data_IF_606811298993
#
_entry.id   IF_606811298993
#
_cell.length_a   1.000
_cell.length_b   1.000
_cell.length_c   1.000
_cell.angle_alpha   90.00
_cell.angle_beta   90.00
_cell.angle_gamma   90.00
#
_symmetry.space_group_name_H-M   'P 1'
#
loop_
_entity.id
_entity.type
_entity.pdbx_description
1 polymer ?
#
# COMPACT_ATOMS: atom_id res chain seq x y z
N UNK A 1 -20.25 -8.97 19.99
CA UNK A 1 -18.93 -8.67 19.09
C UNK A 1 -18.04 -9.32 19.37
N UNK A 2 -16.98 -9.71 19.97
CA UNK A 2 -15.87 -10.79 19.93
C UNK A 2 -16.27 -11.97 19.38
N UNK A 3 -17.46 -13.60 20.04
CA UNK A 3 -17.83 -14.20 19.55
C UNK A 3 -18.29 -13.77 17.89
N UNK A 4 -18.29 -13.02 17.65
CA UNK A 4 -19.10 -12.99 15.60
C UNK A 4 -17.41 -12.66 15.18
N UNK A 5 -16.86 -12.13 15.65
CA UNK A 5 -15.29 -11.46 14.95
C UNK A 5 -14.72 -13.30 14.96
N UNK A 6 -14.97 -13.71 15.89
CA UNK A 6 -13.70 -15.41 16.23
C UNK A 6 -14.55 -16.03 15.34
N UNK A 7 -15.76 -16.29 15.10
CA UNK A 7 -16.77 -16.68 14.08
C UNK A 7 -16.08 -16.73 12.90
N UNK A 8 -16.20 -15.89 12.36
CA UNK A 8 -16.12 -15.29 10.87
C UNK A 8 -14.37 -15.59 10.81
N UNK A 9 -13.61 -15.35 11.42
CA UNK A 9 -12.17 -15.99 11.50
C UNK A 9 -12.13 -17.46 11.26
N UNK A 10 -12.37 -17.88 12.39
CA UNK A 10 -12.79 -19.66 12.36
C UNK A 10 -13.41 -20.25 10.82
N UNK A 11 -14.54 -19.28 10.56
CA UNK A 11 -15.18 -20.27 9.29
C UNK A 11 -14.44 -19.43 7.70
N UNK A 12 -13.58 -18.61 7.83
CA UNK A 12 -12.53 -18.02 7.42
C UNK A 12 -14.03 -17.47 6.33
N UNK A 13 -14.54 -16.14 7.07
CA UNK A 13 -15.99 -15.35 6.08
C UNK A 13 -15.77 -14.07 6.42
N UNK A 14 -15.86 -13.31 5.54
CA UNK A 14 -16.25 -11.94 5.30
C UNK A 14 -17.72 -11.45 5.09
N UNK A 15 -18.12 -10.87 5.86
CA UNK A 15 -19.48 -10.39 5.63
C UNK A 15 -19.67 -9.82 4.87
N UNK A 16 -20.94 -9.97 3.63
CA UNK A 16 -20.95 -9.12 2.40
C UNK A 16 -21.83 -7.93 3.07
N UNK A 17 -22.19 -7.66 4.24
CA UNK A 17 -23.17 -6.02 4.82
C UNK A 17 -21.82 -5.29 5.05
N UNK A 18 -20.65 -6.02 5.48
CA UNK A 18 -19.37 -4.79 5.25
C UNK A 18 -18.73 -4.84 4.19
N UNK A 19 -18.78 -5.17 2.97
CA UNK A 19 -18.54 -4.79 1.48
C UNK A 19 -19.40 -4.00 0.39
N UNK A 20 -20.10 -3.21 1.33
CA UNK A 20 -20.59 -1.70 0.57
C UNK A 20 -20.19 -0.20 1.33
N UNK A 21 -20.08 0.15 0.40
CA UNK A 21 -19.39 1.94 0.27
C UNK A 21 -20.26 2.65 -0.60
N UNK A 22 -20.41 3.58 0.06
CA UNK A 22 -21.15 4.58 -0.39
C UNK A 22 -20.21 5.62 -0.87
N UNK A 23 -19.45 6.41 -1.59
CA UNK A 23 -19.26 6.68 -2.08
C UNK A 23 -19.63 8.54 -2.14
N UNK A 24 -19.08 9.07 -1.41
CA UNK A 24 -20.00 11.10 -1.33
C UNK A 24 -18.92 11.60 -1.85
N UNK A 25 -18.92 12.53 -2.43
CA UNK A 25 -18.65 13.58 -3.22
C UNK A 25 -18.57 14.73 -2.76
N UNK A 26 -16.71 15.02 -1.84
CA UNK A 26 -16.54 16.45 -1.81
C UNK A 26 -16.24 17.20 -2.58
N UNK A 27 -17.28 18.44 -2.64
CA UNK A 27 -16.47 19.53 -3.60
C UNK A 27 -15.57 20.35 -3.21
N UNK A 28 -14.70 20.21 -4.57
CA UNK A 28 -13.51 21.00 -4.23
C UNK A 28 -13.40 22.78 -4.41
N UNK A 29 -12.59 23.35 -3.69
CA UNK A 29 -12.72 25.19 -3.79
C UNK A 29 -12.48 25.40 -4.83
N UNK A 30 -11.48 24.38 -5.31
CA UNK A 30 -10.57 25.27 -6.79
C UNK A 30 -10.66 24.84 -8.42
N UNK A 31 -10.70 23.11 -8.06
CA UNK A 31 -10.80 22.63 -9.34
C UNK A 31 -11.56 21.20 -9.14
N UNK A 32 -12.07 21.16 -10.55
CA UNK A 32 -13.21 19.74 -10.64
C UNK A 32 -11.96 18.42 -10.66
N UNK A 33 -10.65 18.65 -10.89
CA UNK A 33 -10.16 17.68 -10.71
C UNK A 33 -9.62 17.63 -9.52
N UNK A 34 -9.80 18.57 -8.41
CA UNK A 34 -9.11 18.29 -6.84
C UNK A 34 -10.41 17.39 -6.12
N UNK A 35 -11.39 16.92 -6.54
CA UNK A 35 -12.70 16.15 -6.20
C UNK A 35 -12.52 14.56 -5.33
N UNK A 36 -12.36 14.99 -3.95
CA UNK A 36 -11.72 13.58 -3.46
C UNK A 36 -12.92 12.74 -3.30
N UNK A 37 -13.32 11.80 -3.52
CA UNK A 37 -14.48 10.49 -2.80
C UNK A 37 -14.12 9.87 -1.73
N UNK A 38 -14.95 10.46 -0.80
CA UNK A 38 -14.79 9.60 0.28
C UNK A 38 -15.48 8.57 0.59
N UNK A 39 -15.24 7.76 0.85
CA UNK A 39 -15.82 6.30 0.89
C UNK A 39 -16.72 5.87 2.72
N UNK A 40 -17.79 5.79 2.63
CA UNK A 40 -18.25 5.31 3.94
C UNK A 40 -18.40 4.08 3.85
N UNK A 41 -17.22 2.86 4.73
CA UNK A 41 -17.72 2.19 4.88
C UNK A 41 -18.45 1.47 6.08
N UNK A 42 -18.64 -0.04 6.56
CA UNK A 42 -19.54 -0.37 7.74
C UNK A 42 -18.53 -0.16 8.53
N UNK A 43 -19.03 0.41 10.22
CA UNK A 43 -17.96 0.80 11.01
C UNK A 43 -17.70 -0.88 11.67
N UNK A 44 -18.72 -1.65 11.79
CA UNK A 44 -18.28 -3.13 12.21
C UNK A 44 -17.24 -3.63 11.07
N UNK A 45 -17.26 -3.55 10.13
CA UNK A 45 -16.09 -3.97 8.63
C UNK A 45 -15.13 -3.30 8.97
N UNK A 46 -14.76 -1.70 9.24
CA UNK A 46 -13.68 -1.22 9.54
C UNK A 46 -12.60 -2.01 11.08
N UNK A 47 -13.55 -2.14 12.16
CA UNK A 47 -13.28 -2.70 13.64
C UNK A 47 -12.70 -4.04 13.04
N UNK A 48 -13.67 -4.80 12.34
CA UNK A 48 -13.37 -6.51 12.53
C UNK A 48 -11.43 -6.07 11.06
N UNK A 49 -11.72 -5.56 10.11
CA UNK A 49 -10.27 -4.56 9.63
C UNK A 49 -9.31 -4.73 10.23
N UNK A 50 -9.28 -4.12 11.17
CA UNK A 50 -8.47 -3.34 12.34
C UNK A 50 -7.85 -4.99 13.41
N UNK A 51 -8.87 -5.55 13.84
CA UNK A 51 -8.14 -7.17 14.05
C UNK A 51 -7.72 -7.58 13.22
N UNK A 52 -8.26 -7.83 12.20
CA UNK A 52 -7.68 -8.75 11.22
C UNK A 52 -5.58 -8.47 10.96
N UNK A 53 -5.71 -6.91 10.84
CA UNK A 53 -4.94 -6.27 10.32
C UNK A 53 -3.80 -6.62 10.97
N UNK A 54 -3.77 -6.44 12.48
CA UNK A 54 -3.20 -6.94 13.52
C UNK A 54 -2.36 -8.36 13.28
N UNK A 55 -3.30 -9.23 13.13
CA UNK A 55 -2.95 -10.50 13.19
C UNK A 55 -1.84 -10.63 11.86
N UNK A 56 -2.49 -10.29 10.63
CA UNK A 56 -1.30 -10.12 9.83
C UNK A 56 -0.64 -9.41 9.38
N UNK A 57 -0.19 -8.14 10.35
CA UNK A 57 0.64 -7.13 10.33
C UNK A 57 1.71 -8.65 11.73
N UNK A 58 1.97 -8.96 12.84
CA UNK A 58 2.45 -9.96 13.64
C UNK A 58 2.71 -10.57 12.42
N UNK A 59 2.13 -11.56 12.14
CA UNK A 59 2.71 -12.67 10.59
C UNK A 59 3.77 -11.68 9.63
N UNK A 60 3.85 -11.05 8.91
CA UNK A 60 4.49 -10.07 8.25
C UNK A 60 5.38 -9.67 8.80
N UNK A 61 5.69 -8.76 9.64
CA UNK A 61 6.67 -8.00 10.04
C UNK A 61 7.29 -9.03 11.24
N UNK A 62 6.70 -10.35 12.13
CA UNK A 62 7.50 -11.05 12.85
C UNK A 62 7.78 -12.24 11.70
N UNK A 63 7.85 -12.20 10.80
CA UNK A 63 8.75 -13.12 10.15
C UNK A 63 9.59 -12.22 8.96
N UNK A 64 9.76 -11.02 8.99
CA UNK A 64 10.54 -10.29 8.14
C UNK A 64 10.05 -10.31 6.78
N UNK A 65 9.07 -10.43 6.82
CA UNK A 65 8.50 -10.49 5.10
C UNK A 65 8.48 -9.36 4.29
N UNK A 66 7.78 -8.09 5.22
CA UNK A 66 8.15 -6.87 4.89
C UNK A 66 9.72 -6.04 4.73
N UNK A 67 9.76 -5.85 3.51
CA UNK A 67 11.21 -4.91 3.10
C UNK A 67 11.25 -3.98 3.94
N UNK A 68 12.85 -3.91 4.76
CA UNK A 68 12.99 -3.00 5.59
C UNK A 68 13.00 -1.19 5.64
N UNK A 69 13.26 -1.04 4.06
CA UNK A 69 12.98 -0.01 3.35
C UNK A 69 11.16 0.54 3.13
N UNK A 70 10.57 -0.11 3.21
CA UNK A 70 9.20 0.24 3.77
C UNK A 70 8.73 0.81 4.79
N UNK A 71 8.87 2.32 4.95
CA UNK A 71 8.54 2.81 6.32
C UNK A 71 7.27 2.88 6.45
N UNK A 72 6.30 2.88 5.37
CA UNK A 72 4.78 3.53 5.01
C UNK A 72 4.01 1.31 6.06
N UNK A 73 2.77 2.31 6.67
CA UNK A 73 2.12 1.23 7.64
C UNK A 73 2.66 0.07 8.34
N UNK A 74 4.01 0.40 9.23
CA UNK A 74 4.95 -0.06 9.47
C UNK A 74 4.60 0.66 10.96
N UNK A 75 4.22 -0.22 11.92
CA UNK A 75 4.45 0.06 13.33
C UNK A 75 5.84 0.74 13.70
N UNK A 76 5.72 1.73 14.99
CA UNK A 76 7.06 2.25 14.89
C UNK A 76 7.96 3.10 13.72
N UNK A 77 7.79 2.86 12.55
CA UNK A 77 8.01 3.75 11.49
C UNK A 77 7.39 4.95 10.92
N UNK A 78 7.80 6.18 10.88
CA UNK A 78 6.88 7.53 10.55
C UNK A 78 7.69 7.76 9.41
N UNK A 79 6.97 8.91 8.08
CA UNK A 79 7.28 9.56 6.96
C UNK A 79 8.83 10.14 7.58
N UNK A 80 8.46 10.74 8.79
CA UNK A 80 9.77 11.64 9.60
C UNK A 80 11.04 10.96 9.71
N UNK A 81 11.11 9.44 9.62
CA UNK A 81 11.66 8.83 10.14
C UNK A 81 12.45 8.44 8.69
N UNK A 82 11.62 8.14 7.88
CA UNK A 82 12.17 7.84 6.51
C UNK A 82 12.96 8.86 5.84
N UNK A 83 12.66 10.18 5.80
CA UNK A 83 13.24 11.65 5.38
C UNK A 83 14.72 11.74 6.19
N UNK A 84 14.43 11.51 7.60
CA UNK A 84 15.89 11.37 8.04
C UNK A 84 16.58 10.26 7.61
N UNK A 85 16.38 9.29 7.53
CA UNK A 85 17.42 8.22 7.03
C UNK A 85 17.99 8.77 5.68
N UNK A 86 16.97 9.33 4.63
CA UNK A 86 17.68 10.32 3.31
C UNK A 86 18.38 11.02 3.93
N UNK A 87 18.01 11.98 4.67
CA UNK A 87 19.01 13.41 4.60
C UNK A 87 20.30 12.50 5.43
N UNK A 88 20.21 11.89 6.55
CA UNK A 88 21.57 11.35 7.32
C UNK A 88 22.80 10.34 5.83
N UNK A 89 21.88 9.83 5.22
CA UNK A 89 22.60 9.13 4.05
C UNK A 89 23.56 9.97 3.11
N UNK A 90 22.47 11.54 2.64
CA UNK A 90 23.01 12.55 1.74
C UNK A 90 24.33 12.91 2.62
N UNK A 91 23.77 13.40 3.93
CA UNK A 91 24.53 13.96 4.53
C UNK A 91 26.54 13.10 4.65
N UNK A 92 25.99 12.31 5.16
CA UNK A 92 27.02 11.19 5.57
C UNK A 92 27.99 11.09 3.66
N UNK A 93 27.40 11.00 2.98
CA UNK A 93 27.70 11.10 1.38
C UNK A 93 28.63 12.24 1.16
N UNK A 94 27.98 13.32 1.44
CA UNK A 94 28.24 14.08 0.83
C UNK A 94 29.71 14.96 1.78
N UNK A 95 29.82 14.45 3.02
CA UNK A 95 31.24 15.10 3.60
C UNK A 95 32.16 13.80 3.63
N UNK A 96 32.11 12.87 3.06
CA UNK A 96 32.88 12.15 1.99
C UNK A 96 33.39 12.70 0.25
N UNK A 97 32.56 13.97 0.19
CA UNK A 97 33.06 14.87 -1.44
C UNK A 97 32.47 14.02 -2.19
N UNK A 98 31.18 12.87 -1.96
CA UNK A 98 30.80 12.03 -2.96
C UNK A 98 29.46 12.80 -3.46
N UNK A 99 28.58 12.77 -4.72
CA UNK A 99 27.72 13.55 -4.94
C UNK A 99 26.62 12.54 -4.75
N UNK A 100 25.66 12.50 -4.18
CA UNK A 100 24.09 11.62 -4.30
C UNK A 100 22.74 12.05 -5.22
N UNK A 101 22.10 11.67 -6.34
CA UNK A 101 21.15 11.81 -7.35
C UNK A 101 19.97 10.56 -6.77
N UNK A 102 19.31 11.38 -6.46
CA UNK A 102 17.79 10.68 -5.88
C UNK A 102 16.98 11.20 -6.77
N UNK A 103 16.01 10.09 -7.47
CA UNK A 103 14.55 10.04 -8.05
C UNK A 103 13.30 9.96 -7.61
N UNK A 104 12.46 10.50 -7.16
CA UNK A 104 11.08 10.42 -6.55
C UNK A 104 10.16 9.80 -7.82
N UNK A 105 9.40 9.00 -7.46
CA UNK A 105 8.37 8.41 -8.49
C UNK A 105 7.05 8.17 -6.95
N UNK A 106 5.45 8.87 -7.66
CA UNK A 106 4.53 8.85 -6.96
C UNK A 106 3.61 8.03 -7.99
N UNK A 107 3.31 6.95 -7.65
CA UNK A 107 1.95 6.00 -8.48
C UNK A 107 0.88 6.56 -8.45
N UNK A 108 0.57 7.17 -9.11
CA UNK A 108 -1.04 7.89 -9.33
C UNK A 108 -2.29 7.28 -8.91
N UNK A 109 -2.65 6.77 -8.20
CA UNK A 109 -4.20 6.01 -7.68
C UNK A 109 -3.93 4.74 -7.81
N UNK A 110 -2.35 4.60 -7.15
CA UNK A 110 -1.84 3.25 -6.58
C UNK A 110 -2.84 2.57 -5.54
N UNK A 111 -3.51 2.84 -4.97
CA UNK A 111 -4.69 1.66 -4.45
C UNK A 111 -5.79 1.57 -5.20
N UNK A 112 -6.07 2.25 -6.16
CA UNK A 112 -7.27 1.62 -7.30
C UNK A 112 -7.27 1.29 -8.16
N UNK A 113 -5.79 0.64 -8.62
CA UNK A 113 -5.18 -0.01 -9.44
C UNK A 113 -4.40 -1.67 -9.44
N UNK A 114 -4.82 -1.91 -7.90
CA UNK A 114 -4.08 -2.77 -7.00
C UNK A 114 -5.10 -4.57 -7.86
N UNK A 115 -4.20 -5.41 -8.32
CA UNK A 115 -5.00 -6.21 -9.33
C UNK A 115 -5.33 -7.41 -7.82
N UNK A 116 -6.54 -7.64 -7.64
CA UNK A 116 -6.36 -8.76 -6.78
C UNK A 116 -5.99 -9.96 -6.68
N UNK A 117 -6.35 -10.18 -7.69
CA UNK A 117 -5.86 -11.70 -8.22
C UNK A 117 -4.28 -11.76 -8.18
N UNK A 118 -3.61 -10.82 -8.59
CA UNK A 118 -1.88 -10.47 -8.16
C UNK A 118 -1.28 -10.05 -6.70
N UNK A 119 -2.61 -9.94 -5.97
CA UNK A 119 -2.42 -9.65 -4.46
C UNK A 119 -2.42 -10.83 -3.96
N UNK A 120 -3.21 -12.01 -4.21
CA UNK A 120 -3.24 -13.37 -3.75
C UNK A 120 -2.61 -14.00 -4.24
N UNK A 121 -1.55 -13.46 -5.33
CA UNK A 121 -0.52 -14.44 -5.59
C UNK A 121 0.58 -14.40 -4.62
N UNK A 122 0.59 -12.92 -4.67
CA UNK A 122 2.17 -12.37 -3.67
C UNK A 122 1.79 -13.03 -2.42
N UNK A 123 0.33 -13.19 -1.68
CA UNK A 123 0.64 -13.43 -0.81
C UNK A 123 0.95 -15.09 -0.42
N UNK A 124 0.90 -15.50 -1.21
CA UNK A 124 1.54 -17.03 -1.20
C UNK A 124 2.62 -17.14 -1.61
N UNK A 125 3.12 -16.27 -2.09
CA UNK A 125 4.67 -16.24 -2.32
C UNK A 125 5.52 -15.90 -1.00
N UNK A 126 4.64 -14.58 -0.01
CA UNK A 126 5.27 -14.24 0.88
C UNK A 126 5.14 -15.47 2.08
N UNK A 127 4.47 -16.60 1.51
CA UNK A 127 4.24 -17.67 2.31
C UNK A 127 3.19 -17.28 3.70
N UNK A 128 2.47 -16.44 3.54
CA UNK A 128 1.39 -15.94 4.85
C UNK A 128 0.60 -17.34 4.20
N UNK A 129 -0.04 -17.85 5.66
CA UNK A 129 -0.81 -18.88 5.81
C UNK A 129 -1.98 -18.81 4.87
N UNK A 130 -2.62 -20.51 4.63
CA UNK A 130 -3.81 -20.02 3.53
C UNK A 130 -4.86 -19.67 4.23
N UNK A 131 -5.59 -19.35 5.28
CA UNK A 131 -6.77 -19.47 6.81
C UNK A 131 -6.43 -17.55 6.16
N UNK A 132 -5.13 -17.28 6.15
CA UNK A 132 -5.48 -15.37 6.08
C UNK A 132 -5.61 -15.41 4.72
N UNK A 133 -5.19 -16.07 3.46
CA UNK A 133 -5.36 -15.56 2.47
C UNK A 133 -6.48 -15.74 1.97
N UNK A 134 -7.18 -16.73 2.58
CA UNK A 134 -8.64 -17.17 1.56
C UNK A 134 -9.61 -16.19 2.70
N UNK A 135 -9.60 -15.68 4.28
CA UNK A 135 -10.58 -14.31 4.05
C UNK A 135 -9.86 -13.01 3.78
N UNK A 136 -9.05 -12.43 3.46
CA UNK A 136 -8.20 -11.35 2.19
C UNK A 136 -9.07 -11.93 0.69
N UNK A 137 -8.96 -13.09 0.25
CA UNK A 137 -9.98 -13.14 -1.01
C UNK A 137 -11.06 -12.77 -1.11
N UNK A 138 -11.62 -13.60 -0.15
CA UNK A 138 -12.81 -13.21 0.43
C UNK A 138 -13.51 -11.48 0.42
N UNK A 139 -12.57 -11.01 1.26
CA UNK A 139 -12.71 -9.36 1.64
C UNK A 139 -12.48 -8.74 0.42
N UNK A 140 -11.50 -8.89 -0.63
CA UNK A 140 -11.39 -8.92 -2.29
C UNK A 140 -12.76 -8.53 -3.37
N UNK A 141 -13.17 -9.90 -2.74
CA UNK A 141 -14.95 -10.39 -3.21
C UNK A 141 -15.67 -9.76 -3.66
N UNK A 142 -16.36 -9.13 -4.42
CA UNK A 142 -18.18 -8.58 -4.73
C UNK A 142 -17.72 -7.61 -3.57
N UNK A 143 -16.89 -6.76 -4.06
CA UNK A 143 -16.84 -5.10 -2.92
C UNK A 143 -17.80 -4.38 -4.23
N UNK A 144 -18.71 -3.78 -3.31
CA UNK A 144 -19.56 -3.31 -4.36
C UNK A 144 -19.57 -1.63 -3.57
N UNK A 145 -19.75 -0.75 -5.01
CA UNK A 145 -20.03 1.20 -4.56
C UNK A 145 -21.51 1.19 -4.72
N UNK A 146 -21.74 2.43 -4.48
CA UNK A 146 -22.54 3.59 -4.89
C UNK A 146 -22.43 4.95 -4.33
N UNK A 147 -22.52 6.00 -5.33
CA UNK A 147 -21.87 6.92 -5.54
C UNK A 147 -23.54 7.52 -4.54
N UNK A 148 -23.53 8.27 -3.73
CA UNK A 148 -24.68 9.53 -3.65
C UNK A 148 -24.29 11.14 -3.76
N UNK A 149 -25.06 11.49 -4.22
CA UNK A 149 -25.10 13.11 -4.41
C UNK A 149 -26.54 13.76 -3.92
N UNK A 150 -26.37 14.43 -2.99
CA UNK A 150 -27.74 14.96 -1.95
C UNK A 150 -28.37 13.87 -1.42
N UNK A 151 -29.61 13.89 -2.22
CA UNK A 151 -30.28 12.85 -1.52
C UNK A 151 -31.05 11.69 -2.05
N UNK A 152 -29.90 11.65 -3.52
CA UNK A 152 -30.19 10.49 -4.39
C UNK A 152 -28.75 9.34 -4.52
N UNK A 153 -29.26 8.21 -4.55
CA UNK A 153 -28.07 7.17 -4.25
C UNK A 153 -28.23 6.13 -5.80
N UNK A 154 -26.87 6.16 -6.28
CA UNK A 154 -26.99 5.73 -7.54
C UNK A 154 -26.80 4.26 -7.52
N UNK A 155 -27.08 3.51 -8.63
CA UNK A 155 -27.24 1.40 -8.63
C UNK A 155 -25.18 1.54 -8.15
N UNK A 156 -25.45 0.15 -7.57
CA UNK A 156 -24.76 -0.72 -6.59
C UNK A 156 -23.57 -0.90 -7.91
N UNK A 157 -22.20 -0.41 -7.94
CA UNK A 157 -21.25 -1.06 -8.99
C UNK A 157 -20.05 -1.66 -8.23
N UNK A 158 -19.55 -2.90 -9.15
CA UNK A 158 -18.85 -4.00 -8.91
C UNK A 158 -17.15 -2.96 -8.65
N UNK A 159 -16.44 -3.45 -8.11
CA UNK A 159 -14.94 -2.94 -8.12
C UNK A 159 -14.16 -4.11 -7.96
N UNK A 160 -13.89 -3.86 -9.41
CA UNK A 160 -12.87 -5.08 -10.12
C UNK A 160 -11.01 -4.73 -9.71
N UNK A 161 -10.81 -3.60 -9.26
CA UNK A 161 -9.07 -3.48 -8.74
C UNK A 161 -9.09 -2.43 -7.33
N UNK A 162 -8.27 -2.89 -6.65
CA UNK A 162 -7.92 -1.72 -5.53
C UNK A 162 -9.57 -2.17 -4.24
N UNK A 163 -9.53 -1.04 -3.34
CA UNK A 163 -10.33 -1.23 -2.46
C UNK A 163 -11.50 0.22 -2.22
N UNK A 164 -12.07 0.53 -1.70
CA UNK A 164 -12.66 2.14 -1.57
C UNK A 164 -11.81 2.60 -0.56
N UNK A 165 -11.20 3.52 -0.67
CA UNK A 165 -10.96 4.62 0.30
C UNK A 165 -11.23 4.66 1.46
N UNK A 166 -10.18 4.66 2.51
CA UNK A 166 -10.69 4.53 4.26
C UNK A 166 -10.80 3.28 4.84
N UNK A 167 -10.23 1.73 4.16
CA UNK A 167 -9.91 0.52 4.66
C UNK A 167 -8.47 0.48 5.21
N UNK A 168 -8.71 -0.04 6.73
CA UNK A 168 -7.35 -0.06 7.50
C UNK A 168 -6.59 -0.89 7.50
N UNK A 169 -6.84 -2.07 6.79
CA UNK A 169 -5.99 -3.35 6.15
C UNK A 169 -5.42 -3.03 4.52
N UNK A 170 -6.07 -2.59 3.98
CA UNK A 170 -5.45 -2.60 2.41
C UNK A 170 -4.16 -1.98 2.38
N UNK A 171 -3.98 -0.82 3.24
CA UNK A 171 -2.58 -0.30 3.10
C UNK A 171 -1.28 -1.08 3.90
N UNK A 172 -1.79 -2.35 4.04
CA UNK A 172 -0.53 -3.43 4.78
C UNK A 172 -0.37 -4.27 3.78
N UNK A 173 -1.71 -4.69 3.21
CA UNK A 173 -2.11 -5.55 1.67
C UNK A 173 -0.98 -4.60 0.65
N UNK A 174 -1.21 -3.41 0.53
CA UNK A 174 -0.36 -2.64 -0.49
C UNK A 174 1.29 -2.85 -0.31
N UNK A 175 1.59 -2.50 0.87
CA UNK A 175 3.01 -3.24 1.18
C UNK A 175 3.48 -4.48 1.04
N UNK A 176 2.31 -5.45 1.07
CA UNK A 176 3.02 -6.54 0.81
C UNK A 176 2.51 -6.62 -0.52
N UNK A 177 1.90 -6.46 -1.14
CA UNK A 177 1.90 -6.33 -2.42
C UNK A 177 3.15 -5.50 -3.52
N UNK A 178 3.44 -4.57 -2.83
CA UNK A 178 4.91 -4.15 -4.06
C UNK A 178 5.96 -4.18 -3.03
N UNK A 179 6.24 -5.49 -2.28
CA UNK A 179 7.19 -6.15 -1.62
C UNK A 179 8.52 -6.40 -2.31
N UNK A 180 7.90 -7.42 -3.70
CA UNK A 180 9.02 -7.53 -4.86
C UNK A 180 9.43 -6.68 -5.75
N UNK A 181 9.46 -5.32 -4.91
CA UNK A 181 10.18 -4.20 -6.16
C UNK A 181 11.67 -4.66 -6.45
N UNK A 182 11.82 -4.62 -7.63
CA UNK A 182 13.21 -5.04 -8.53
C UNK A 182 14.24 -4.25 -7.62
N UNK A 183 15.12 -5.54 -6.84
CA UNK A 183 16.18 -4.64 -6.18
C UNK A 183 17.63 -4.64 -7.55
N UNK A 184 17.95 -3.47 -7.48
CA UNK A 184 19.30 -3.45 -8.31
C UNK A 184 20.47 -3.77 -7.54
N UNK A 185 20.88 -4.47 -8.35
CA UNK A 185 22.59 -5.03 -7.89
C UNK A 185 23.70 -3.91 -8.21
N UNK A 186 23.63 -2.65 -8.42
CA UNK A 186 24.08 -1.45 -8.60
C UNK A 186 24.19 -0.95 -7.09
N UNK A 187 24.01 -1.46 -6.14
CA UNK A 187 23.76 -0.51 -4.76
C UNK A 187 23.04 0.43 -5.03
N UNK A 188 21.91 0.93 -5.34
CA UNK A 188 21.00 1.28 -5.35
C UNK A 188 19.92 1.64 -4.15
N UNK A 189 19.57 2.44 -3.46
CA UNK A 189 19.17 2.02 -2.19
C UNK A 189 17.55 3.15 -2.30
N UNK A 190 16.68 2.13 -1.70
CA UNK A 190 15.47 2.60 -1.65
C UNK A 190 14.63 3.21 -0.23
N UNK A 191 14.40 4.10 -0.73
CA UNK A 191 13.17 4.91 0.55
C UNK A 191 11.74 5.35 0.07
N UNK A 192 10.87 3.98 0.66
CA UNK A 192 9.65 3.77 0.33
C UNK A 192 8.82 4.19 1.57
N UNK A 193 7.50 4.50 1.12
CA UNK A 193 6.62 5.23 1.99
C UNK A 193 5.52 4.85 1.43
N UNK A 194 4.61 3.76 1.84
CA UNK A 194 2.91 3.64 1.43
C UNK A 194 3.58 3.23 -0.30
N UNK A 195 2.58 4.30 -1.41
CA UNK A 195 2.99 4.70 -2.90
C UNK A 195 4.04 5.62 -3.21
N UNK A 196 4.50 6.44 -2.37
CA UNK A 196 5.82 6.89 -2.63
C UNK A 196 7.15 6.21 -3.02
N UNK A 197 7.55 5.99 -3.76
CA UNK A 197 8.97 5.53 -3.89
C UNK A 197 9.87 6.32 -4.37
N UNK A 198 11.08 6.73 -3.44
CA UNK A 198 12.35 7.51 -4.31
C UNK A 198 13.52 5.89 -4.10
N UNK A 199 14.51 6.32 -5.38
CA UNK A 199 15.94 5.52 -5.51
C UNK A 199 16.63 6.35 -5.58
N UNK A 200 17.78 6.06 -4.77
CA UNK A 200 18.94 7.17 -4.34
C UNK A 200 20.40 6.17 -4.82
N UNK A 201 21.40 6.93 -5.27
CA UNK A 201 22.75 6.37 -5.38
C UNK A 201 23.59 7.50 -4.93
N UNK A 202 24.62 7.20 -4.29
CA UNK A 202 26.27 7.91 -4.35
C UNK A 202 26.94 7.51 -5.40
N UNK A 203 27.63 8.64 -5.84
CA UNK A 203 29.30 8.42 -6.69
C UNK A 203 29.91 9.41 -6.64
N UNK A 204 30.94 9.73 -7.05
CA UNK A 204 32.10 10.58 -6.91
C UNK A 204 31.90 11.36 -8.58
N UNK A 205 31.15 10.40 -9.38
CA UNK A 205 31.01 11.34 -11.14
C UNK A 205 29.42 11.17 -11.25
N UNK A 206 28.79 12.05 -11.66
CA UNK A 206 27.77 11.82 -12.23
C UNK A 206 26.94 11.09 -13.26
N UNK A 207 28.32 10.79 -13.80
CA UNK A 207 28.49 9.64 -15.36
C UNK A 207 28.60 8.57 -15.20
N UNK A 208 28.76 8.18 -13.85
CA UNK A 208 28.71 6.76 -13.44
C UNK A 208 27.55 6.53 -12.88
N UNK A 209 26.73 7.24 -12.00
CA UNK A 209 25.53 7.20 -11.35
C UNK A 209 24.59 7.17 -12.09
N UNK A 210 24.36 7.91 -13.21
CA UNK A 210 23.02 8.41 -14.07
C UNK A 210 22.75 7.09 -14.59
N UNK A 211 24.14 5.90 -15.33
CA UNK A 211 23.71 4.85 -16.63
C UNK A 211 23.31 3.87 -15.05
N UNK A 212 23.98 3.50 -14.25
CA UNK A 212 23.37 2.50 -12.78
C UNK A 212 21.82 3.08 -12.57
N UNK A 213 21.19 4.47 -12.01
CA UNK A 213 20.10 4.84 -11.75
C UNK A 213 19.15 4.46 -13.00
N UNK A 214 19.54 5.01 -13.93
CA UNK A 214 18.17 4.32 -15.50
C UNK A 214 18.01 3.08 -15.50
N UNK A 215 19.25 2.63 -15.35
CA UNK A 215 19.12 0.45 -15.21
C UNK A 215 18.01 0.22 -13.94
N UNK A 216 17.91 0.79 -13.36
CA UNK A 216 16.79 0.39 -12.02
C UNK A 216 15.65 1.05 -12.52
N UNK A 217 15.46 2.20 -13.01
CA UNK A 217 14.36 2.86 -12.94
C UNK A 217 13.42 1.96 -14.26
N UNK A 218 14.55 1.44 -14.99
CA UNK A 218 13.96 1.10 -16.35
C UNK A 218 13.17 -0.49 -15.91
N UNK A 219 13.92 -0.86 -15.20
CA UNK A 219 13.80 -2.14 -14.59
C UNK A 219 11.83 -2.13 -13.50
N UNK A 220 11.84 -0.76 -13.25
CA UNK A 220 10.70 -0.72 -12.55
C UNK A 220 9.49 0.34 -13.18
N UNK A 221 9.85 0.06 -14.42
CA UNK A 221 8.69 0.60 -15.46
C UNK A 221 8.55 -0.41 -16.17
N UNK A 222 9.18 -1.89 -16.67
CA UNK A 222 8.89 -3.08 -17.12
C UNK A 222 7.74 -3.69 -16.91
#
# INVERSE_FOLDING_TARGET
MVAVFNACIKNYHFSEAWKKAVIIGVKPRDFPSSFKPISLLSGLGKLFEKVFKTRLSDHLLGNGLIVDEQFGFRPNNSYSQQALRLVDYISEDFKRKRKTVAVFFDVAKAFDKVWHAGLIYKLHQLQVPDRLVFIIHKYLMNIHFSFRHENSISAKRLIGAGVPQGSTLFPLLYSAYTNDIPRSQTGVQFALFANDTALYLPGSKLRQITPCLQKAIDKLTC
#
